data_IF_389569653952
#
_entry.id   IF_389569653952
#
_cell.length_a   1.000
_cell.length_b   1.000
_cell.length_c   1.000
_cell.angle_alpha   90.00
_cell.angle_beta   90.00
_cell.angle_gamma   90.00
#
_symmetry.space_group_name_H-M   'P 1'
#
loop_
_entity.id
_entity.type
_entity.pdbx_description
1 polymer ?
#
# COMPACT_ATOMS: atom_id res chain seq x y z
N UNK A 1 3.11 13.58 1.87
CA UNK A 1 3.79 12.76 0.53
C UNK A 1 2.88 11.68 1.04
N UNK A 2 3.43 10.33 0.30
CA UNK A 2 2.11 9.53 0.56
C UNK A 2 2.84 8.17 0.71
N UNK A 3 2.55 7.59 1.24
CA UNK A 3 3.18 6.03 1.77
C UNK A 3 2.76 4.57 2.10
N UNK A 4 2.62 3.20 1.13
CA UNK A 4 2.25 2.50 1.70
C UNK A 4 2.41 1.29 2.95
N UNK A 5 1.50 0.95 3.39
CA UNK A 5 1.61 -0.19 4.25
C UNK A 5 0.81 -1.20 4.40
N UNK A 6 1.88 -2.12 3.70
CA UNK A 6 1.66 -3.75 3.78
C UNK A 6 1.15 -4.30 4.73
N UNK A 7 0.25 -5.09 4.50
CA UNK A 7 -0.11 -6.36 5.76
C UNK A 7 -0.57 -7.43 5.45
N UNK A 8 0.55 -8.03 5.87
CA UNK A 8 0.80 -10.08 5.55
C UNK A 8 0.19 -10.84 6.55
N UNK A 9 -0.32 -11.56 6.50
CA UNK A 9 0.03 -12.98 7.89
C UNK A 9 1.70 -13.50 7.90
N UNK A 10 2.25 -13.28 6.96
CA UNK A 10 3.63 -13.74 6.70
C UNK A 10 4.69 -12.88 7.42
N UNK A 11 4.37 -11.26 7.31
CA UNK A 11 5.59 -10.49 7.91
C UNK A 11 4.85 -9.60 8.75
N UNK A 12 3.07 -9.75 9.28
CA UNK A 12 2.65 -8.75 9.62
C UNK A 12 2.70 -7.02 8.77
N UNK A 13 2.83 -6.31 9.96
CA UNK A 13 2.40 -5.41 9.34
C UNK A 13 4.26 -4.30 8.45
N UNK A 14 4.32 -3.79 6.98
CA UNK A 14 5.46 -3.40 6.77
C UNK A 14 4.88 -1.56 5.83
N UNK A 15 5.25 -0.82 7.23
CA UNK A 15 5.17 0.66 6.88
C UNK A 15 6.79 1.19 6.73
N UNK A 16 7.20 0.48 6.54
CA UNK A 16 8.60 2.09 6.01
C UNK A 16 8.87 1.87 4.47
N UNK A 17 7.71 1.51 4.01
CA UNK A 17 7.74 1.77 2.14
C UNK A 17 8.60 3.06 1.93
N UNK A 18 8.93 3.47 0.57
CA UNK A 18 9.19 4.36 -0.22
C UNK A 18 8.13 5.39 -0.03
N UNK A 19 8.30 6.68 0.45
CA UNK A 19 7.84 7.81 -0.15
C UNK A 19 6.97 8.13 -1.71
N UNK A 20 6.08 8.40 -1.54
CA UNK A 20 5.95 8.76 -3.02
C UNK A 20 5.23 10.14 -3.02
N UNK A 21 5.23 10.48 -4.20
CA UNK A 21 5.06 12.29 -4.00
C UNK A 21 3.59 12.88 -4.21
N UNK A 22 2.95 11.98 -5.22
CA UNK A 22 1.26 11.26 -5.49
C UNK A 22 0.78 10.34 -4.38
N UNK A 23 -1.23 10.33 -4.51
CA UNK A 23 -1.54 9.52 -3.94
C UNK A 23 -1.51 8.48 -5.01
N UNK A 24 -1.51 8.77 -6.46
CA UNK A 24 -1.80 8.28 -7.49
C UNK A 24 -0.71 7.15 -7.44
N UNK A 25 0.30 7.69 -7.50
CA UNK A 25 1.91 6.98 -7.86
C UNK A 25 2.16 5.91 -6.45
N UNK A 26 1.89 6.23 -5.30
CA UNK A 26 0.76 4.85 -3.81
C UNK A 26 0.41 4.04 -4.37
N UNK A 27 -1.28 4.61 -4.87
CA UNK A 27 -2.25 3.52 -5.62
C UNK A 27 -1.12 2.40 -6.60
N UNK A 28 -0.52 3.11 -7.46
CA UNK A 28 -0.52 1.79 -8.79
C UNK A 28 0.79 1.01 -8.12
N UNK A 29 1.65 1.66 -7.00
CA UNK A 29 2.85 0.90 -6.21
C UNK A 29 1.82 -0.02 -5.53
N UNK A 30 1.01 0.12 -4.65
CA UNK A 30 -0.23 -0.55 -3.79
C UNK A 30 -0.25 -2.10 -4.93
N UNK A 31 -0.87 -1.35 -6.20
CA UNK A 31 -1.90 -2.33 -7.11
C UNK A 31 -0.69 -3.46 -7.43
N UNK A 32 0.61 -2.92 -8.12
CA UNK A 32 1.93 -3.59 -8.36
C UNK A 32 2.15 -4.66 -7.06
N UNK A 33 2.47 -4.14 -5.77
CA UNK A 33 2.68 -4.90 -4.59
C UNK A 33 1.54 -6.29 -4.68
N UNK A 34 0.20 -6.37 -4.58
CA UNK A 34 -0.82 -6.88 -4.57
C UNK A 34 -0.84 -8.09 -5.86
N UNK A 35 -0.06 -7.67 -6.99
CA UNK A 35 -0.32 -8.73 -7.98
C UNK A 35 0.86 -9.23 -7.74
N UNK A 36 2.40 -8.97 -7.56
CA UNK A 36 3.23 -10.15 -7.26
C UNK A 36 3.03 -10.90 -6.35
N UNK A 37 2.15 -10.28 -5.05
CA UNK A 37 2.03 -11.01 -3.64
C UNK A 37 0.63 -12.03 -3.70
N UNK A 38 0.22 -11.97 -5.53
CA UNK A 38 -1.01 -13.07 -5.46
C UNK A 38 -2.06 -12.45 -4.93
N UNK A 39 -2.69 -11.35 -3.97
CA UNK A 39 -3.72 -10.82 -3.55
C UNK A 39 -3.15 -11.63 -1.52
N UNK A 40 -1.95 -12.11 -1.26
CA UNK A 40 -1.78 -12.84 -0.62
C UNK A 40 -1.46 -11.50 0.55
N UNK A 41 -1.61 -10.18 0.40
CA UNK A 41 -1.26 -9.37 1.22
C UNK A 41 -2.65 -7.78 1.07
N UNK A 42 -2.72 -6.87 2.12
CA UNK A 42 -3.59 -6.22 2.11
C UNK A 42 -2.57 -4.75 1.73
N UNK A 43 -2.94 -4.04 0.86
CA UNK A 43 -1.95 -2.35 0.75
C UNK A 43 -2.88 -1.32 0.87
N UNK A 44 -2.33 -0.79 1.71
CA UNK A 44 -2.75 0.41 2.06
C UNK A 44 -2.35 1.99 1.76
N UNK A 45 -2.93 2.47 1.41
CA UNK A 45 -2.43 3.81 1.06
C UNK A 45 -2.69 5.09 2.35
N UNK A 46 -1.84 5.56 2.82
CA UNK A 46 -1.31 6.57 3.52
C UNK A 46 -0.97 8.00 3.15
N UNK A 47 -1.23 9.09 3.79
CA UNK A 47 -1.21 10.29 3.27
C UNK A 47 0.07 10.85 4.50
N UNK A 48 1.70 11.25 4.65
CA UNK A 48 2.57 11.17 5.49
C UNK A 48 2.65 12.94 5.85
N UNK A 49 2.06 13.46 6.77
CA UNK A 49 2.42 14.82 6.96
C UNK A 49 3.57 14.90 7.90
N UNK A 50 4.59 15.00 7.17
CA UNK A 50 5.89 15.56 8.08
C UNK A 50 6.24 16.67 9.09
N UNK A 51 5.56 17.35 8.94
CA UNK A 51 5.54 18.63 9.95
C UNK A 51 5.13 18.35 11.08
N UNK A 52 4.12 17.40 11.25
CA UNK A 52 3.15 16.81 12.58
C UNK A 52 3.84 15.08 12.78
N UNK A 53 4.77 14.51 12.55
CA UNK A 53 4.78 13.49 11.93
C UNK A 53 3.36 12.01 11.95
N UNK A 54 2.41 12.84 11.49
CA UNK A 54 1.16 11.84 11.58
C UNK A 54 0.89 10.91 10.18
N UNK A 55 0.42 10.03 10.21
CA UNK A 55 0.07 8.95 9.36
C UNK A 55 -1.29 8.90 9.23
N UNK A 56 -2.01 9.75 8.14
CA UNK A 56 -3.61 8.86 8.15
C UNK A 56 -3.85 7.83 6.71
N UNK A 57 -5.02 7.05 6.76
CA UNK A 57 -5.50 6.41 5.80
C UNK A 57 -5.99 6.99 5.12
N UNK A 58 -5.61 7.04 3.53
CA UNK A 58 -6.53 7.55 2.50
C UNK A 58 -7.33 6.42 1.59
N UNK A 59 -7.16 5.26 1.88
CA UNK A 59 -7.39 4.09 1.13
C UNK A 59 -7.07 2.97 1.32
N UNK A 60 -7.65 1.64 1.23
CA UNK A 60 -7.41 0.36 1.15
C UNK A 60 -7.67 -0.10 -0.52
N UNK A 61 -6.24 -0.39 -1.06
CA UNK A 61 -6.43 -0.64 -2.72
C UNK A 61 -6.49 -2.26 -2.48
N UNK A 62 -7.41 -2.61 -3.46
CA UNK A 62 -7.95 -3.88 -4.43
C UNK A 62 -7.37 -4.27 -5.51
N UNK A 63 -7.17 -5.72 -5.59
CA UNK A 63 -7.35 -6.16 -7.10
C UNK A 63 -8.26 -7.14 -7.18
N UNK A 64 -8.44 -6.91 -8.43
CA UNK A 64 -9.43 -8.25 -8.49
C UNK A 64 -8.36 -9.36 -9.07
N UNK A 65 -8.06 -10.13 -8.74
CA UNK A 65 -7.41 -11.14 -8.62
C UNK A 65 -8.56 -12.41 -9.84
N UNK A 66 -8.28 -12.13 -10.97
CA UNK A 66 -9.41 -12.93 -12.32
C UNK A 66 -8.02 -14.55 -11.96
N UNK A 67 -8.83 -15.89 -11.38
CA UNK A 67 -8.49 -16.72 -11.58
C UNK A 67 -7.64 -17.46 -12.98
N UNK A 68 -5.87 -17.21 -12.62
CA UNK A 68 -5.40 -17.60 -13.96
C UNK A 68 -5.40 -19.26 -14.08
N UNK A 69 -6.45 -19.76 -15.03
CA UNK A 69 -6.38 -21.19 -14.87
C UNK A 69 -5.28 -21.92 -15.47
#
# INVERSE_FOLDING_TARGET
MYRLKLISPDFGIDDNGPLHPTQEQARRAAELMLLVHKGRLRAEVHKVDLKTRTTEKLEEVYVKLEPQD
#
